data_IF_181627634347
#
_entry.id   IF_181627634347
#
_cell.length_a   1.000
_cell.length_b   1.000
_cell.length_c   1.000
_cell.angle_alpha   90.00
_cell.angle_beta   90.00
_cell.angle_gamma   90.00
#
_symmetry.space_group_name_H-M   'P 1'
#
loop_
_entity.id
_entity.type
_entity.pdbx_description
1 polymer ?
#
# COMPACT_ATOMS: atom_id res chain seq x y z
N UNK A 1 7.74 -85.04 17.89
CA UNK A 1 6.85 -83.52 17.22
C UNK A 1 8.51 -82.98 16.87
N UNK A 2 8.10 -82.74 15.45
CA UNK A 2 9.05 -82.33 14.65
C UNK A 2 9.82 -80.83 15.01
N UNK A 3 10.93 -80.83 16.30
CA UNK A 3 11.39 -79.48 16.20
C UNK A 3 11.94 -78.33 15.16
N UNK A 4 12.28 -79.19 14.30
CA UNK A 4 13.07 -78.19 13.02
C UNK A 4 12.06 -77.46 12.10
N UNK A 5 10.83 -77.52 12.51
CA UNK A 5 9.83 -76.53 11.89
C UNK A 5 8.90 -75.64 12.72
N UNK A 6 9.35 -75.31 13.82
CA UNK A 6 9.26 -74.62 14.59
C UNK A 6 10.07 -73.68 14.92
N UNK A 7 11.59 -74.01 15.02
CA UNK A 7 13.07 -73.05 14.90
C UNK A 7 13.16 -72.69 13.31
N UNK A 8 12.36 -73.34 12.47
CA UNK A 8 12.46 -72.98 10.93
C UNK A 8 11.33 -71.07 11.21
N UNK A 9 10.27 -71.39 11.49
CA UNK A 9 9.79 -70.18 11.79
C UNK A 9 10.46 -69.36 12.69
N UNK A 10 10.75 -69.43 13.59
CA UNK A 10 11.28 -68.48 14.64
C UNK A 10 12.72 -67.71 14.14
N UNK A 11 13.35 -68.45 13.47
CA UNK A 11 14.30 -68.00 12.68
C UNK A 11 13.98 -66.92 11.27
N UNK A 12 13.05 -67.20 10.46
CA UNK A 12 12.31 -66.48 9.70
C UNK A 12 11.47 -65.86 10.24
N UNK A 13 10.82 -65.44 11.47
CA UNK A 13 10.60 -64.42 11.93
C UNK A 13 11.48 -63.49 12.30
N UNK A 14 12.83 -63.57 13.14
CA UNK A 14 13.76 -63.04 13.66
C UNK A 14 14.62 -62.52 12.49
N UNK A 15 14.82 -63.05 11.37
CA UNK A 15 15.27 -62.51 10.18
C UNK A 15 14.05 -61.47 9.62
N UNK A 16 13.00 -61.39 9.54
CA UNK A 16 12.12 -60.60 8.99
C UNK A 16 11.95 -59.23 10.04
N UNK A 17 12.25 -58.92 11.20
CA UNK A 17 12.04 -58.27 12.11
C UNK A 17 13.83 -57.36 11.98
N UNK A 18 14.90 -58.34 11.93
CA UNK A 18 15.65 -57.66 11.50
C UNK A 18 15.88 -56.95 10.54
N UNK A 19 14.87 -57.46 9.18
CA UNK A 19 14.83 -56.69 8.09
C UNK A 19 13.81 -54.93 8.39
N UNK A 20 13.48 -55.15 8.94
CA UNK A 20 12.25 -54.14 9.28
C UNK A 20 12.87 -53.13 10.08
N UNK A 21 14.10 -53.30 11.36
CA UNK A 21 14.71 -52.69 11.47
C UNK A 21 16.12 -52.07 11.21
N UNK A 22 16.39 -53.23 9.89
CA UNK A 22 17.21 -52.21 8.90
C UNK A 22 16.66 -51.35 8.07
N UNK A 23 15.19 -51.36 7.71
CA UNK A 23 14.60 -50.56 6.74
C UNK A 23 14.48 -49.11 7.46
N UNK A 24 13.96 -49.63 9.05
CA UNK A 24 13.75 -48.29 9.65
C UNK A 24 15.29 -47.71 10.11
N UNK A 25 16.34 -48.10 10.36
CA UNK A 25 17.40 -47.61 10.39
C UNK A 25 17.81 -46.99 9.16
N UNK A 26 18.01 -47.26 8.08
CA UNK A 26 17.86 -46.97 6.31
C UNK A 26 17.28 -45.10 6.21
N UNK A 27 15.81 -45.28 6.75
CA UNK A 27 14.72 -44.44 6.59
C UNK A 27 15.18 -43.49 7.51
N UNK A 28 15.62 -43.63 8.57
CA UNK A 28 15.64 -42.88 10.02
C UNK A 28 16.84 -42.43 10.05
N UNK A 29 17.76 -42.88 9.58
CA UNK A 29 19.43 -41.90 9.72
C UNK A 29 20.01 -41.67 8.60
N UNK A 30 20.22 -42.50 7.41
CA UNK A 30 20.60 -42.47 6.30
C UNK A 30 19.86 -41.24 5.30
N UNK A 31 18.85 -41.35 5.64
CA UNK A 31 17.51 -40.39 4.75
C UNK A 31 16.65 -39.31 5.86
N UNK A 32 17.46 -39.60 7.37
CA UNK A 32 16.77 -38.45 8.22
C UNK A 32 16.93 -36.87 7.30
N UNK A 33 17.56 -36.22 6.73
CA UNK A 33 17.75 -34.79 6.20
C UNK A 33 16.84 -35.36 5.30
N UNK A 34 16.52 -35.92 4.57
CA UNK A 34 15.59 -35.62 3.22
C UNK A 34 14.37 -35.85 3.62
N UNK A 35 13.65 -37.00 4.30
CA UNK A 35 12.75 -36.52 5.26
C UNK A 35 12.41 -35.60 6.35
N UNK A 36 13.44 -35.02 7.01
CA UNK A 36 13.05 -33.88 7.28
C UNK A 36 12.71 -32.51 6.87
N UNK A 37 13.58 -32.35 5.77
CA UNK A 37 13.39 -31.51 4.56
C UNK A 37 11.98 -31.71 3.71
N UNK A 38 11.16 -32.72 3.51
CA UNK A 38 9.87 -33.35 2.97
C UNK A 38 9.23 -32.89 4.40
N UNK A 39 9.23 -33.07 5.32
CA UNK A 39 8.41 -32.90 6.32
C UNK A 39 7.95 -31.39 7.06
N UNK A 40 9.29 -30.83 6.98
CA UNK A 40 9.78 -29.39 7.13
C UNK A 40 8.75 -28.60 5.59
N UNK A 41 8.84 -28.98 4.64
CA UNK A 41 8.37 -28.28 3.38
C UNK A 41 6.30 -28.70 3.31
N UNK A 42 6.41 -29.74 3.65
CA UNK A 42 5.10 -29.44 4.50
C UNK A 42 4.17 -29.31 5.12
N UNK A 43 5.11 -28.97 6.47
CA UNK A 43 4.49 -28.16 7.74
C UNK A 43 4.79 -26.52 7.78
N UNK A 44 5.75 -26.33 6.93
CA UNK A 44 6.33 -24.86 6.80
C UNK A 44 5.62 -23.93 5.77
N UNK A 45 4.54 -23.70 5.77
CA UNK A 45 3.88 -22.67 4.71
C UNK A 45 4.93 -21.62 5.63
N UNK A 46 5.41 -20.83 4.44
CA UNK A 46 6.53 -19.62 4.23
C UNK A 46 5.32 -18.75 4.19
N UNK A 47 4.70 -18.08 4.85
CA UNK A 47 4.39 -16.70 4.33
C UNK A 47 5.02 -15.61 3.99
N UNK A 48 5.03 -14.96 3.21
CA UNK A 48 5.75 -13.81 2.96
C UNK A 48 4.83 -12.69 3.78
N UNK A 49 5.45 -12.22 4.64
CA UNK A 49 4.97 -10.85 5.39
C UNK A 49 5.62 -9.56 4.78
N UNK A 50 5.02 -8.60 4.43
CA UNK A 50 5.31 -7.28 3.99
C UNK A 50 5.14 -6.62 4.99
N UNK A 51 5.84 -5.68 5.33
CA UNK A 51 6.10 -4.68 6.63
C UNK A 51 4.97 -3.01 6.23
N UNK A 52 4.95 -2.86 7.05
CA UNK A 52 3.71 -1.72 6.36
C UNK A 52 4.28 -0.55 5.89
N UNK A 53 3.69 0.32 4.85
CA UNK A 53 4.29 1.19 4.20
C UNK A 53 4.53 2.70 5.29
N UNK A 54 5.47 3.20 5.57
CA UNK A 54 5.53 4.75 6.46
C UNK A 54 4.30 5.44 6.09
N UNK A 55 4.15 6.15 7.37
CA UNK A 55 3.03 7.14 7.40
C UNK A 55 4.20 8.83 6.40
N UNK A 56 3.02 9.30 5.79
CA UNK A 56 3.49 10.58 5.30
C UNK A 56 3.03 12.12 6.21
N UNK A 57 3.46 12.67 7.02
CA UNK A 57 3.14 13.98 8.30
C UNK A 57 3.41 15.49 6.98
N UNK A 58 2.30 16.00 7.42
CA UNK A 58 2.59 17.73 7.59
C UNK A 58 2.63 18.20 8.86
N UNK A 59 3.07 19.06 9.14
CA UNK A 59 3.31 19.51 10.45
C UNK A 59 2.25 20.62 10.93
N UNK A 60 2.17 21.29 11.85
CA UNK A 60 1.58 22.61 11.91
C UNK A 60 2.18 23.50 12.61
N UNK A 61 2.32 24.79 12.42
CA UNK A 61 3.46 25.81 13.50
C UNK A 61 3.54 25.38 14.95
N UNK A 62 3.19 24.45 15.84
CA UNK A 62 3.19 24.06 17.07
C UNK A 62 4.24 22.76 17.17
N UNK A 63 3.97 22.12 15.27
CA UNK A 63 4.86 21.04 15.33
C UNK A 63 3.92 19.45 15.29
N UNK A 64 2.71 19.62 15.73
CA UNK A 64 2.29 18.59 15.56
C UNK A 64 1.74 17.92 14.26
N UNK A 65 1.69 16.22 14.30
CA UNK A 65 1.79 15.69 13.06
C UNK A 65 0.41 15.65 12.58
N UNK A 66 0.10 15.32 11.64
CA UNK A 66 -0.87 15.09 10.67
C UNK A 66 -0.41 14.59 9.00
N UNK A 67 -1.48 12.68 9.18
CA UNK A 67 -1.38 12.23 8.16
C UNK A 67 -2.20 12.73 6.90
N UNK A 68 -0.75 12.85 6.24
CA UNK A 68 -1.37 13.26 4.64
C UNK A 68 -1.40 12.07 3.88
N UNK A 69 -0.67 10.54 4.27
CA UNK A 69 -0.78 9.73 3.69
C UNK A 69 -0.32 8.60 4.66
N UNK A 70 -1.77 7.60 5.01
CA UNK A 70 -1.39 6.56 6.07
C UNK A 70 -2.23 4.83 5.29
N UNK A 71 -2.14 4.20 5.95
CA UNK A 71 -2.91 2.88 6.12
C UNK A 71 -3.90 2.82 6.74
N UNK A 72 -5.24 2.10 6.12
CA UNK A 72 -6.07 1.57 6.81
C UNK A 72 -6.20 0.42 6.25
N UNK A 73 -6.87 -0.57 7.48
CA UNK A 73 -7.11 -1.96 7.08
C UNK A 73 -8.50 -2.43 6.72
N UNK A 74 -8.46 -2.84 5.89
CA UNK A 74 -10.05 -3.01 5.01
C UNK A 74 -10.57 -4.52 5.00
N UNK A 75 -11.21 -4.96 5.43
CA UNK A 75 -11.86 -6.21 5.32
C UNK A 75 -12.41 -6.58 3.63
N UNK A 76 -12.11 -7.32 2.96
CA UNK A 76 -12.59 -7.70 1.99
C UNK A 76 -13.11 -9.83 1.83
N UNK A 77 -14.53 -9.83 0.83
CA UNK A 77 -14.86 -10.97 0.95
C UNK A 77 -14.75 -11.45 -0.20
N UNK A 78 -14.27 -12.47 -0.51
CA UNK A 78 -13.86 -13.25 -1.44
C UNK A 78 -14.46 -15.33 -0.96
N UNK A 79 -15.05 -15.62 -2.55
CA UNK A 79 -15.83 -16.98 -2.22
C UNK A 79 -14.10 -18.24 -2.80
N UNK A 80 -14.88 -19.37 -2.11
CA UNK A 80 -14.02 -20.69 -3.03
C UNK A 80 -15.28 -21.17 -3.88
N UNK A 81 -15.37 -21.26 -5.10
CA UNK A 81 -16.44 -21.58 -5.29
C UNK A 81 -16.57 -22.97 -5.53
N UNK A 82 -15.81 -23.92 -5.56
CA UNK A 82 -15.27 -25.49 -5.44
C UNK A 82 -16.17 -25.74 -3.93
N UNK A 83 -16.32 -25.11 -3.22
CA UNK A 83 -16.75 -25.09 -1.99
C UNK A 83 -17.94 -25.25 -1.59
N UNK A 84 -18.68 -24.68 -2.22
CA UNK A 84 -20.28 -23.93 -2.81
C UNK A 84 -20.65 -25.33 -3.12
N UNK A 85 -21.71 -25.30 -2.27
CA UNK A 85 -22.95 -26.66 -2.60
C UNK A 85 -23.84 -25.86 -3.12
N UNK A 86 -25.14 -24.80 -2.75
CA UNK A 86 -26.12 -24.40 -3.35
C UNK A 86 -25.97 -22.84 -3.20
N UNK A 87 -25.77 -22.55 -4.89
CA UNK A 87 -25.25 -21.36 -5.72
C UNK A 87 -26.63 -20.33 -5.19
N UNK A 88 -27.59 -20.58 -5.71
CA UNK A 88 -28.63 -20.28 -5.56
C UNK A 88 -28.79 -19.59 -3.84
N UNK A 89 -29.11 -20.15 -3.06
CA UNK A 89 -29.33 -20.01 -1.92
C UNK A 89 -28.03 -18.89 -0.64
N UNK A 90 -26.89 -19.92 -1.33
CA UNK A 90 -25.83 -18.45 -1.08
C UNK A 90 -25.57 -17.11 -1.42
N UNK A 91 -25.75 -16.86 -3.14
CA UNK A 91 -26.02 -15.36 -3.37
C UNK A 91 -27.09 -15.23 -3.35
N UNK A 92 -28.28 -15.47 -2.80
CA UNK A 92 -29.25 -14.65 -2.24
C UNK A 92 -29.12 -14.35 -0.54
N UNK A 93 -28.08 -14.95 0.08
CA UNK A 93 -27.96 -14.97 1.49
C UNK A 93 -26.86 -13.43 1.14
N UNK A 94 -25.61 -14.23 0.60
CA UNK A 94 -24.96 -12.97 0.77
C UNK A 94 -24.96 -11.51 -0.05
N UNK A 95 -26.23 -11.17 -1.34
CA UNK A 95 -26.85 -10.66 -1.80
C UNK A 95 -27.23 -9.70 -0.75
N UNK A 96 -28.00 -10.54 0.21
CA UNK A 96 -28.87 -9.18 1.40
C UNK A 96 -27.56 -8.94 2.23
N UNK A 97 -26.25 -9.66 2.51
CA UNK A 97 -25.67 -8.66 3.61
C UNK A 97 -24.36 -7.97 2.57
N UNK A 98 -23.85 -8.13 1.51
CA UNK A 98 -22.93 -7.16 0.80
C UNK A 98 -23.28 -6.23 0.06
N UNK A 99 -24.93 -5.87 -0.30
CA UNK A 99 -25.79 -5.31 -0.64
C UNK A 99 -25.11 -5.44 -2.55
N UNK A 100 -25.00 -6.84 -2.86
CA UNK A 100 -24.94 -7.10 -4.39
C UNK A 100 -25.90 -7.48 -5.33
N UNK A 101 -26.09 -7.41 -6.38
CA UNK A 101 -27.05 -8.09 -7.31
C UNK A 101 -26.88 -9.77 -7.14
N UNK A 102 -28.38 -10.34 -6.95
CA UNK A 102 -28.28 -11.61 -6.84
C UNK A 102 -27.23 -12.51 -8.15
N UNK A 103 -27.83 -12.18 -9.09
CA UNK A 103 -27.45 -12.68 -10.32
C UNK A 103 -25.80 -12.18 -10.07
N UNK A 104 -25.00 -11.51 -10.57
CA UNK A 104 -23.58 -10.49 -10.35
C UNK A 104 -23.40 -12.04 -9.38
N UNK A 105 -23.47 -12.05 -7.91
CA UNK A 105 -23.31 -13.05 -7.01
C UNK A 105 -22.99 -14.39 -7.66
N UNK A 106 -24.13 -14.62 -8.06
CA UNK A 106 -24.67 -16.56 -8.41
C UNK A 106 -23.57 -16.53 -9.29
N UNK A 107 -23.43 -15.85 -10.22
CA UNK A 107 -22.35 -15.84 -11.87
C UNK A 107 -21.35 -15.97 -10.85
N UNK A 108 -20.72 -15.54 -10.19
CA UNK A 108 -19.09 -15.78 -9.54
C UNK A 108 -19.03 -16.61 -8.90
N UNK A 109 -20.26 -17.53 -8.25
CA UNK A 109 -19.90 -18.70 -7.17
C UNK A 109 -20.46 -19.81 -8.28
N UNK A 110 -20.98 -19.76 -9.26
CA UNK A 110 -21.02 -20.94 -10.48
C UNK A 110 -19.63 -21.06 -11.40
N UNK A 111 -18.51 -20.42 -11.16
CA UNK A 111 -17.14 -20.62 -11.44
C UNK A 111 -16.24 -21.74 -10.38
N UNK A 112 -16.89 -22.37 -11.13
CA UNK A 112 -15.63 -23.73 -10.14
C UNK A 112 -14.37 -24.34 -10.60
N UNK A 113 -14.01 -23.40 -11.69
CA UNK A 113 -12.38 -23.53 -12.00
C UNK A 113 -11.65 -23.03 -11.43
N UNK A 114 -11.66 -21.77 -10.50
CA UNK A 114 -11.00 -20.74 -9.62
C UNK A 114 -11.21 -21.34 -8.31
N UNK A 115 -10.33 -21.37 -7.48
CA UNK A 115 -9.93 -21.25 -6.14
C UNK A 115 -10.41 -20.07 -5.60
N UNK A 116 -10.16 -18.98 -6.19
CA UNK A 116 -10.25 -17.37 -5.92
C UNK A 116 -11.36 -16.82 -6.11
N UNK A 117 -12.03 -16.19 -6.01
CA UNK A 117 -12.96 -15.20 -6.43
C UNK A 117 -13.58 -13.88 -5.67
N UNK A 118 -12.91 -12.67 -5.67
CA UNK A 118 -13.19 -11.60 -4.77
C UNK A 118 -15.13 -11.69 -5.31
N UNK A 119 -14.94 -10.93 -3.91
CA UNK A 119 -16.91 -10.64 -4.02
C UNK A 119 -17.18 -9.45 -3.70
N UNK A 120 -16.56 -8.66 -2.75
CA UNK A 120 -16.38 -6.86 -2.20
C UNK A 120 -15.04 -6.71 -1.92
N UNK A 121 -14.47 -5.84 -2.94
CA UNK A 121 -13.06 -5.60 -1.93
C UNK A 121 -12.90 -4.71 -0.70
N UNK A 122 -14.06 -4.09 -0.10
CA UNK A 122 -14.23 -3.45 1.12
C UNK A 122 -15.09 -3.50 1.35
N UNK A 123 -15.74 -4.55 2.65
CA UNK A 123 -16.69 -4.64 3.74
C UNK A 123 -16.34 -3.95 5.04
N UNK A 124 -17.78 -3.38 5.35
CA UNK A 124 -17.91 -3.17 6.74
C UNK A 124 -17.60 -4.24 8.25
N UNK A 125 -17.36 -3.99 8.79
CA UNK A 125 -17.47 -4.39 10.34
C UNK A 125 -18.39 -4.97 10.34
N UNK A 126 -19.82 -4.97 10.22
CA UNK A 126 -20.78 -5.13 10.29
C UNK A 126 -21.34 -6.22 9.22
N UNK A 127 -21.19 -6.08 8.32
CA UNK A 127 -20.83 -7.22 6.79
C UNK A 127 -20.02 -8.11 7.24
N UNK A 128 -18.57 -7.84 7.73
CA UNK A 128 -17.97 -8.96 8.55
C UNK A 128 -17.78 -9.96 9.60
N UNK A 129 -18.65 -9.45 10.35
CA UNK A 129 -19.64 -10.09 11.61
C UNK A 129 -21.07 -10.61 11.03
N UNK A 130 -21.68 -10.20 9.99
CA UNK A 130 -22.83 -11.17 9.40
C UNK A 130 -22.52 -12.48 8.55
N UNK A 131 -21.50 -11.96 7.67
CA UNK A 131 -20.75 -12.95 6.89
C UNK A 131 -19.69 -14.35 8.17
N UNK A 132 -19.52 -13.73 9.00
CA UNK A 132 -19.00 -14.76 10.26
C UNK A 132 -20.12 -15.19 10.73
N UNK A 133 -21.59 -14.57 11.31
CA UNK A 133 -22.28 -15.14 11.50
C UNK A 133 -22.99 -16.64 11.00
N UNK A 134 -23.11 -16.07 9.38
CA UNK A 134 -23.52 -17.22 8.66
C UNK A 134 -23.09 -18.40 8.15
N UNK A 135 -22.09 -18.87 8.81
CA UNK A 135 -20.63 -19.29 8.34
C UNK A 135 -21.15 -20.15 7.06
N UNK A 136 -21.31 -19.73 5.37
CA UNK A 136 -21.40 -20.08 4.12
C UNK A 136 -20.14 -20.90 3.75
N UNK A 137 -20.50 -22.28 3.63
CA UNK A 137 -19.55 -22.86 3.24
C UNK A 137 -18.54 -21.93 1.67
N UNK A 138 -17.35 -22.14 1.55
CA UNK A 138 -16.54 -21.28 0.76
C UNK A 138 -16.76 -20.08 0.76
N UNK A 139 -17.27 -19.43 1.89
CA UNK A 139 -16.79 -17.61 1.89
C UNK A 139 -16.34 -17.43 3.03
N UNK A 140 -15.06 -16.41 2.80
CA UNK A 140 -14.37 -16.33 3.57
C UNK A 140 -14.20 -14.54 3.10
N UNK A 141 -13.84 -14.09 4.65
CA UNK A 141 -13.01 -12.69 4.89
C UNK A 141 -11.91 -12.90 5.31
N UNK A 142 -11.12 -11.68 4.56
CA UNK A 142 -9.53 -11.68 5.19
C UNK A 142 -9.28 -10.15 5.16
N UNK A 143 -8.75 -9.67 5.95
CA UNK A 143 -7.95 -8.13 5.81
C UNK A 143 -6.69 -7.93 4.99
N UNK A 144 -6.77 -6.68 4.63
CA UNK A 144 -5.37 -5.81 4.01
C UNK A 144 -5.15 -4.75 4.20
N UNK A 145 -4.19 -4.32 4.21
CA UNK A 145 -3.45 -2.78 4.65
C UNK A 145 -3.86 -2.29 3.31
N UNK A 146 -4.47 -1.37 3.10
CA UNK A 146 -4.84 -0.42 2.04
C UNK A 146 -3.99 0.86 2.26
N UNK A 147 -3.52 1.46 1.60
CA UNK A 147 -3.10 3.08 1.11
C UNK A 147 -4.29 4.05 1.04
N UNK A 148 -4.49 4.58 2.01
CA UNK A 148 -5.10 5.94 2.75
C UNK A 148 -4.69 7.54 2.57
N UNK A 149 -5.72 8.23 2.43
CA UNK A 149 -4.95 9.63 2.11
C UNK A 149 -5.72 10.71 2.94
N UNK A 150 -5.92 10.78 4.41
CA UNK A 150 -6.91 10.88 5.06
C UNK A 150 -7.91 12.76 4.25
N UNK A 151 -6.62 13.31 3.78
CA UNK A 151 -6.75 15.09 3.64
C UNK A 151 -7.59 14.96 2.03
N UNK A 152 -7.82 13.74 1.82
CA UNK A 152 -8.23 13.58 0.31
C UNK A 152 -7.53 14.44 -1.03
N UNK A 153 -8.17 15.20 -1.69
CA UNK A 153 -7.60 16.39 -2.42
C UNK A 153 -6.27 17.21 -1.86
N UNK A 154 -6.40 17.71 -1.14
CA UNK A 154 -5.26 18.52 0.11
C UNK A 154 -3.76 17.84 0.11
N UNK A 155 -2.84 18.68 -0.56
CA UNK A 155 -1.69 18.37 -1.01
C UNK A 155 -1.24 17.29 -2.10
N UNK A 156 -2.62 16.79 -2.90
CA UNK A 156 -2.52 15.65 -3.35
C UNK A 156 -1.18 15.46 -4.74
N UNK A 157 -0.93 16.34 -5.45
CA UNK A 157 0.46 16.67 -6.32
C UNK A 157 1.84 16.52 -5.46
N UNK A 158 1.24 16.28 -4.11
CA UNK A 158 2.77 17.16 -3.24
C UNK A 158 3.02 15.58 -2.68
N UNK A 159 1.76 15.01 -2.10
CA UNK A 159 2.10 13.84 -1.85
C UNK A 159 2.40 12.43 -2.91
N UNK A 160 1.38 12.58 -4.21
CA UNK A 160 0.85 11.54 -5.12
C UNK A 160 0.06 10.34 -4.75
N UNK A 161 0.29 9.50 -4.85
CA UNK A 161 -0.38 8.13 -5.04
C UNK A 161 0.21 6.70 -5.01
N UNK A 162 -0.33 6.12 -4.93
CA UNK A 162 0.18 4.37 -5.25
C UNK A 162 -0.14 3.72 -5.93
N UNK A 163 0.33 2.53 -6.87
CA UNK A 163 -0.77 1.71 -7.61
C UNK A 163 -1.55 0.66 -6.77
N UNK A 164 -1.54 -0.69 -7.67
CA UNK A 164 -2.51 -1.58 -6.73
C UNK A 164 -1.45 -2.56 -6.07
N UNK A 165 -0.09 -2.61 -6.35
CA UNK A 165 0.76 -3.17 -6.00
C UNK A 165 1.74 -2.13 -4.85
N UNK A 166 1.03 -1.32 -4.34
CA UNK A 166 1.53 -0.23 -3.19
C UNK A 166 2.92 0.30 -3.90
N UNK A 167 2.81 0.43 -5.00
CA UNK A 167 4.60 1.06 -5.69
C UNK A 167 3.72 2.35 -5.56
N UNK A 168 4.85 3.75 -5.04
CA UNK A 168 4.58 5.19 -5.73
C UNK A 168 4.39 5.49 -7.34
N UNK A 169 3.68 6.18 -7.78
CA UNK A 169 3.70 6.83 -8.60
C UNK A 169 4.00 8.50 -9.33
N UNK A 170 3.77 9.15 -7.82
CA UNK A 170 3.96 10.29 -8.16
C UNK A 170 4.24 10.58 -6.87
N UNK A 171 4.64 12.21 -6.72
CA UNK A 171 5.07 13.05 -6.16
C UNK A 171 6.43 12.08 -4.72
N UNK A 172 6.02 12.61 -3.27
CA UNK A 172 6.34 12.36 -2.49
C UNK A 172 6.67 10.34 -2.51
N UNK A 173 5.57 9.82 -2.77
CA UNK A 173 5.12 8.45 -2.28
C UNK A 173 6.23 7.85 -3.95
N UNK A 174 6.25 8.01 -4.72
CA UNK A 174 7.41 8.04 -5.89
C UNK A 174 8.56 8.01 -5.27
N UNK A 175 9.11 9.52 -4.82
CA UNK A 175 10.91 9.70 -4.89
C UNK A 175 11.05 9.23 -3.55
N UNK A 176 10.17 8.84 -1.95
CA UNK A 176 10.50 7.68 -0.96
C UNK A 176 10.24 6.40 -1.30
N UNK A 177 9.70 6.54 -2.81
CA UNK A 177 9.38 4.37 -2.27
C UNK A 177 9.84 3.82 -1.66
N UNK A 178 11.43 3.89 -2.02
CA UNK A 178 11.78 2.59 -1.20
C UNK A 178 12.43 2.70 0.53
N UNK A 179 11.91 4.02 1.17
CA UNK A 179 11.95 4.53 2.31
C UNK A 179 10.64 4.09 2.98
N UNK A 180 9.46 4.64 1.85
CA UNK A 180 8.37 4.17 2.15
C UNK A 180 7.41 2.72 2.37
N UNK A 181 8.19 2.04 1.43
CA UNK A 181 7.87 0.79 1.15
C UNK A 181 8.71 0.06 2.49
N UNK A 182 7.87 -0.74 3.24
CA UNK A 182 8.04 -1.72 4.28
C UNK A 182 9.04 -3.13 3.51
N UNK A 183 9.75 -3.52 4.41
CA UNK A 183 10.13 -5.07 3.70
C UNK A 183 9.76 -6.54 3.80
N UNK A 184 10.02 -6.96 2.96
CA UNK A 184 9.71 -8.39 2.92
C UNK A 184 9.83 -9.19 4.14
N UNK A 185 9.71 -9.80 4.89
CA UNK A 185 10.05 -10.84 6.24
C UNK A 185 9.41 -12.52 5.92
N UNK A 186 10.27 -13.16 6.13
CA UNK A 186 9.74 -14.69 6.17
C UNK A 186 9.20 -14.78 7.57
N UNK A 187 7.91 -14.88 7.81
CA UNK A 187 7.17 -15.56 8.60
C UNK A 187 7.03 -16.92 8.58
N UNK A 188 7.57 -17.56 9.11
CA UNK A 188 7.18 -19.00 9.52
C UNK A 188 6.40 -19.38 10.29
N UNK A 189 5.11 -19.57 9.63
CA UNK A 189 4.18 -20.05 10.28
C UNK A 189 3.90 -21.67 10.69
N UNK A 190 4.27 -21.92 11.85
CA UNK A 190 4.45 -23.48 12.50
C UNK A 190 3.14 -23.69 12.80
N UNK A 191 2.69 -24.26 12.10
CA UNK A 191 1.14 -25.02 12.58
C UNK A 191 1.17 -25.44 13.97
N UNK A 192 2.08 -26.03 14.83
CA UNK A 192 2.26 -26.42 15.55
C UNK A 192 3.12 -25.66 17.27
N UNK A 193 1.45 -25.65 18.14
CA UNK A 193 1.88 -24.91 18.86
C UNK A 193 3.32 -25.53 20.02
N UNK A 194 3.78 -26.43 19.94
CA UNK A 194 4.58 -27.08 20.89
C UNK A 194 6.22 -26.74 20.32
N UNK A 195 6.08 -26.42 19.16
CA UNK A 195 7.14 -25.66 18.41
C UNK A 195 7.04 -24.29 18.38
N UNK A 196 5.92 -23.68 18.39
CA UNK A 196 6.01 -22.46 18.38
C UNK A 196 6.87 -21.56 19.94
N UNK A 197 7.25 -22.77 21.12
CA UNK A 197 7.63 -21.97 22.29
C UNK A 197 9.35 -22.81 22.37
N UNK A 198 9.68 -23.55 21.01
CA UNK A 198 11.20 -24.05 20.93
C UNK A 198 12.21 -22.96 20.31
N UNK A 199 10.97 -22.36 19.14
CA UNK A 199 11.89 -21.92 18.31
C UNK A 199 12.13 -20.43 18.15
N UNK A 200 11.16 -19.66 18.30
CA UNK A 200 10.53 -18.05 18.51
C UNK A 200 10.55 -17.85 16.97
N UNK A 201 9.23 -16.88 17.38
CA UNK A 201 9.60 -16.07 15.77
C UNK A 201 10.17 -15.40 15.60
N UNK A 202 11.17 -15.43 14.48
CA UNK A 202 11.98 -14.19 13.63
C UNK A 202 10.78 -13.38 12.80
N UNK A 203 10.12 -12.83 12.97
CA UNK A 203 9.55 -11.97 11.98
C UNK A 203 10.74 -11.36 11.93
N UNK A 204 10.86 -11.33 10.25
CA UNK A 204 12.24 -10.31 9.52
C UNK A 204 11.17 -9.37 9.06
N UNK A 205 10.20 -9.11 9.03
CA UNK A 205 9.34 -7.93 8.24
C UNK A 205 9.65 -6.76 8.83
N UNK A 206 9.98 -5.95 8.38
CA UNK A 206 9.90 -4.46 8.41
C UNK A 206 9.76 -3.28 8.18
N UNK A 207 8.86 -2.27 9.00
CA UNK A 207 7.69 -1.38 8.18
C UNK A 207 8.37 -0.47 7.86
N UNK A 208 8.02 0.13 6.66
CA UNK A 208 8.93 1.32 5.97
C UNK A 208 8.89 2.38 7.10
N UNK A 209 9.71 3.36 6.72
CA UNK A 209 10.10 5.06 7.65
C UNK A 209 8.97 5.76 7.12
N UNK A 210 8.49 6.35 8.04
CA UNK A 210 7.55 7.52 8.38
C UNK A 210 8.28 8.69 7.22
N UNK A 211 7.87 9.53 6.77
CA UNK A 211 7.93 11.31 6.40
C UNK A 211 7.24 12.00 6.92
N UNK A 212 8.42 13.08 7.47
CA UNK A 212 7.54 14.15 8.06
C UNK A 212 7.86 15.53 7.28
N UNK A 213 6.94 16.14 5.94
CA UNK A 213 6.89 17.27 4.92
C UNK A 213 7.12 18.09 6.10
N UNK A 214 7.95 18.97 5.05
CA UNK A 214 8.23 21.33 5.73
C UNK A 214 6.71 21.68 5.73
N UNK A 215 5.68 20.63 5.25
CA UNK A 215 4.35 21.22 4.49
C UNK A 215 3.58 21.54 6.29
N UNK A 216 3.20 23.36 6.37
CA UNK A 216 2.31 23.64 7.11
C UNK A 216 0.87 23.06 6.50
N UNK A 217 0.11 22.71 7.26
CA UNK A 217 -1.50 22.00 7.17
C UNK A 217 -2.45 22.94 6.86
N UNK A 218 -2.32 24.05 7.69
CA UNK A 218 -3.19 25.32 7.37
C UNK A 218 -2.87 25.72 6.50
N UNK A 219 -1.53 26.34 6.34
CA UNK A 219 -0.84 27.03 5.03
C UNK A 219 -1.31 26.60 3.88
N UNK A 220 -1.41 25.40 3.28
CA UNK A 220 -1.61 24.53 2.21
C UNK A 220 -3.08 24.35 2.60
N UNK A 221 -3.87 24.42 3.63
CA UNK A 221 -5.39 24.30 2.97
C UNK A 221 -5.90 25.86 3.38
N UNK A 222 -4.92 26.90 3.17
CA UNK A 222 -5.44 28.30 2.70
C UNK A 222 -4.99 28.58 1.75
N UNK A 223 -3.92 27.83 1.05
CA UNK A 223 -3.50 28.21 -0.65
C UNK A 223 -4.44 27.68 -1.38
N UNK A 224 -4.76 26.45 -1.10
CA UNK A 224 -5.79 25.92 -2.25
C UNK A 224 -7.14 26.14 -1.67
N UNK A 225 -7.72 27.07 -0.54
CA UNK A 225 -9.06 27.35 -0.84
C UNK A 225 -8.47 29.21 -1.30
N UNK A 226 -7.55 29.77 -1.40
CA UNK A 226 -7.53 30.65 -2.31
C UNK A 226 -7.22 30.50 -3.71
N UNK A 227 -6.74 29.21 -4.19
CA UNK A 227 -7.10 28.88 -5.74
C UNK A 227 -8.37 28.17 -5.89
N UNK A 228 -9.00 27.83 -5.23
CA UNK A 228 -10.34 27.48 -5.51
C UNK A 228 -11.09 29.06 -5.82
N UNK A 229 -11.00 29.91 -4.78
CA UNK A 229 -11.54 31.21 -4.52
C UNK A 229 -11.22 31.87 -6.25
N UNK A 230 -10.04 31.62 -6.43
CA UNK A 230 -9.70 32.49 -7.71
C UNK A 230 -9.98 32.11 -9.17
N UNK A 231 -10.09 30.37 -8.87
CA UNK A 231 -11.05 29.83 -9.91
C UNK A 231 -12.49 30.09 -10.09
N UNK A 232 -13.13 29.86 -9.30
CA UNK A 232 -14.67 30.79 -8.99
C UNK A 232 -14.42 32.14 -9.98
N UNK A 233 -13.74 33.31 -9.10
CA UNK A 233 -14.40 34.52 -9.05
C UNK A 233 -13.46 34.93 -10.64
N UNK A 234 -12.04 34.58 -11.15
CA UNK A 234 -11.27 34.36 -12.14
C UNK A 234 -11.82 33.75 -13.61
N UNK A 235 -12.22 32.93 -13.59
CA UNK A 235 -12.37 31.85 -14.60
C UNK A 235 -11.22 31.19 -14.72
N UNK A 236 -10.27 31.06 -14.19
CA UNK A 236 -8.86 30.77 -14.24
C UNK A 236 -8.94 28.95 -14.18
N UNK A 237 -8.14 28.51 -15.57
CA UNK A 237 -8.45 26.85 -15.95
C UNK A 237 -7.18 26.18 -14.67
N UNK A 238 -6.19 26.82 -14.46
CA UNK A 238 -5.19 26.19 -14.02
C UNK A 238 -4.80 27.52 -13.07
N UNK A 239 -3.63 26.72 -11.94
CA UNK A 239 -2.70 27.98 -11.05
C UNK A 239 -2.39 27.45 -10.09
N UNK A 240 -0.90 27.87 -9.62
CA UNK A 240 -0.21 27.27 -8.57
C UNK A 240 -0.10 28.07 -7.72
N UNK A 241 0.61 27.84 -6.24
CA UNK A 241 0.63 28.55 -5.21
C UNK A 241 1.80 28.05 -4.65
N UNK A 242 2.62 28.73 -4.33
CA UNK A 242 4.06 28.12 -3.46
C UNK A 242 3.90 29.01 -2.35
N UNK A 243 4.37 28.44 -0.93
CA UNK A 243 4.92 29.33 0.00
C UNK A 243 6.02 29.21 0.79
N UNK A 244 6.84 29.55 0.92
CA UNK A 244 8.11 29.34 1.43
C UNK A 244 8.88 30.10 2.34
N UNK A 245 9.61 29.76 3.34
CA UNK A 245 9.98 30.55 4.55
C UNK A 245 11.52 30.72 4.12
N UNK A 246 11.64 31.69 3.92
CA UNK A 246 13.32 32.24 3.08
C UNK A 246 14.29 32.11 3.70
N UNK A 247 14.57 31.58 5.12
CA UNK A 247 15.61 31.53 5.99
C UNK A 247 16.03 30.18 6.10
N UNK A 248 15.57 29.45 6.29
CA UNK A 248 15.47 27.85 5.57
C UNK A 248 15.52 27.49 4.17
N UNK A 249 14.43 27.46 3.73
CA UNK A 249 14.18 27.37 2.28
C UNK A 249 12.80 26.13 2.38
N UNK A 250 12.27 26.01 3.63
CA UNK A 250 11.16 24.95 3.59
C UNK A 250 10.04 25.51 3.05
N UNK A 251 9.47 24.55 2.24
CA UNK A 251 8.42 25.09 1.81
C UNK A 251 7.19 24.56 2.58
N UNK A 252 6.65 25.83 2.81
CA UNK A 252 5.25 25.26 4.20
C UNK A 252 4.01 24.97 2.87
N UNK A 253 4.03 25.04 1.85
CA UNK A 253 2.73 24.82 1.06
C UNK A 253 2.96 25.09 -0.50
N UNK A 254 2.51 24.08 -1.31
CA UNK A 254 2.41 23.97 -2.80
C UNK A 254 1.04 23.64 -2.83
N UNK A 255 0.07 24.07 -3.63
CA UNK A 255 -0.79 24.02 -3.85
C UNK A 255 -0.79 24.24 -5.43
N UNK A 256 -2.07 23.42 -6.24
CA UNK A 256 -1.86 22.98 -7.70
C UNK A 256 -3.35 23.22 -7.91
N UNK A 257 -3.69 23.71 -9.42
CA UNK A 257 -4.89 23.67 -9.79
C UNK A 257 -5.07 23.48 -11.34
N UNK A 258 -5.93 22.43 -11.53
CA UNK A 258 -7.01 21.22 -10.87
C UNK A 258 -6.04 20.35 -9.96
N UNK A 259 -7.01 19.79 -8.81
CA UNK A 259 -6.51 18.85 -7.98
C UNK A 259 -7.47 17.48 -8.17
N UNK A 260 -7.32 16.47 -7.74
CA UNK A 260 -7.36 15.10 -7.62
C UNK A 260 -7.76 14.57 -6.29
N UNK A 261 -8.49 13.41 -6.37
CA UNK A 261 -8.80 12.53 -4.86
C UNK A 261 -7.51 11.74 -4.82
N UNK A 262 -6.39 11.56 -4.55
CA UNK A 262 -5.45 10.17 -4.21
C UNK A 262 -6.15 8.82 -3.81
N UNK A 263 -7.14 8.91 -3.27
CA UNK A 263 -7.79 7.37 -2.68
C UNK A 263 -9.15 7.11 -4.20
N UNK A 264 -8.88 7.96 -5.16
CA UNK A 264 -10.03 8.09 -6.40
C UNK A 264 -9.30 7.77 -7.93
N UNK A 265 -7.43 7.86 -7.56
CA UNK A 265 -7.13 8.66 -9.18
C UNK A 265 -7.51 7.40 -10.13
N UNK A 266 -7.95 6.37 -10.25
CA UNK A 266 -8.98 5.96 -10.86
C UNK A 266 -9.81 6.35 -11.96
N UNK A 267 -10.48 7.24 -11.42
CA UNK A 267 -11.32 8.11 -11.76
C UNK A 267 -11.47 9.29 -12.28
N UNK A 268 -9.70 9.85 -12.41
CA UNK A 268 -9.07 10.61 -12.92
C UNK A 268 -9.21 10.63 -15.13
N UNK A 269 -9.92 11.40 -15.33
CA UNK A 269 -10.00 11.24 -16.99
C UNK A 269 -8.88 11.65 -17.84
N UNK A 270 -8.18 12.42 -17.18
CA UNK A 270 -6.84 13.21 -17.88
C UNK A 270 -6.06 13.20 -16.83
N UNK A 271 -5.00 12.32 -17.11
CA UNK A 271 -3.46 11.85 -16.53
C UNK A 271 -2.84 13.40 -16.38
N UNK A 272 -2.96 14.62 -17.38
CA UNK A 272 -2.18 15.56 -16.81
C UNK A 272 -2.50 16.42 -15.88
N UNK A 273 -3.69 16.23 -15.20
CA UNK A 273 -4.32 16.29 -13.75
C UNK A 273 -3.41 15.90 -13.11
N UNK A 274 -2.62 14.92 -13.23
CA UNK A 274 -1.73 14.76 -11.72
C UNK A 274 -0.07 15.32 -11.91
N UNK A 275 0.08 16.44 -12.91
CA UNK A 275 1.06 16.86 -12.95
C UNK A 275 1.15 18.02 -12.30
N UNK A 276 2.13 18.08 -11.28
CA UNK A 276 2.77 19.44 -10.14
C UNK A 276 3.20 20.50 -10.91
N UNK A 277 2.00 21.34 -11.51
CA UNK A 277 1.85 22.91 -12.58
C UNK A 277 3.74 23.31 -11.30
N UNK A 278 3.42 23.55 -10.51
CA UNK A 278 4.71 24.01 -9.71
C UNK A 278 6.16 23.83 -9.94
N UNK A 279 6.22 22.32 -10.04
CA UNK A 279 7.65 21.70 -10.79
C UNK A 279 7.87 21.16 -12.12
N UNK A 280 6.23 21.05 -12.64
CA UNK A 280 6.43 19.92 -14.24
C UNK A 280 6.56 20.96 -15.21
N UNK A 281 5.73 22.17 -14.99
CA UNK A 281 5.44 23.17 -15.92
C UNK A 281 6.24 24.06 -16.29
N UNK A 282 6.60 24.76 -17.59
CA UNK A 282 7.47 26.04 -17.55
C UNK A 282 6.54 26.85 -17.75
N UNK A 283 6.82 28.09 -17.88
CA UNK A 283 6.17 29.47 -17.85
C UNK A 283 7.05 30.57 -18.14
N UNK A 284 6.67 31.91 -18.42
CA UNK A 284 7.39 32.79 -18.65
C UNK A 284 6.95 33.45 -17.48
N UNK A 285 8.11 33.81 -17.07
CA UNK A 285 7.95 34.77 -15.92
C UNK A 285 7.20 36.56 -15.78
N UNK A 286 7.95 36.75 -17.23
CA UNK A 286 7.53 37.95 -17.11
C UNK A 286 7.58 39.38 -16.38
N UNK A 287 7.26 39.98 -16.34
CA UNK A 287 7.59 41.00 -15.06
C UNK A 287 8.26 40.51 -13.64
N UNK A 288 8.26 39.69 -13.12
CA UNK A 288 8.57 39.09 -11.92
C UNK A 288 9.83 38.84 -11.99
N UNK A 289 10.96 38.92 -13.05
CA UNK A 289 12.29 38.31 -13.22
C UNK A 289 12.98 39.36 -13.65
N UNK A 290 12.13 40.69 -13.28
CA UNK A 290 12.95 42.34 -13.10
C UNK A 290 14.11 42.35 -12.48
N UNK A 291 13.70 42.26 -11.08
CA UNK A 291 14.44 42.28 -9.88
C UNK A 291 15.73 41.64 -9.81
N UNK A 292 15.57 40.61 -10.78
CA UNK A 292 16.99 39.43 -10.74
C UNK A 292 18.10 40.19 -11.72
N UNK A 293 17.08 40.46 -13.08
CA UNK A 293 17.67 41.63 -14.08
C UNK A 293 18.61 42.82 -13.27
N UNK A 294 17.92 43.60 -12.21
CA UNK A 294 18.21 45.25 -11.39
C UNK A 294 19.16 44.10 -10.91
N UNK A 295 19.49 43.35 -10.13
CA UNK A 295 20.38 42.71 -9.22
C UNK A 295 21.77 42.74 -9.90
N UNK A 296 21.55 42.18 -11.30
CA UNK A 296 22.64 41.88 -11.63
C UNK A 296 23.01 43.08 -12.70
N UNK A 297 22.60 43.97 -12.58
CA UNK A 297 23.23 45.45 -13.33
C UNK A 297 23.71 45.92 -12.15
N UNK A 298 23.13 45.93 -10.93
CA UNK A 298 23.86 46.28 -9.67
C UNK A 298 25.16 45.53 -9.54
N UNK A 299 24.98 44.63 -9.37
CA UNK A 299 26.08 43.60 -9.37
C UNK A 299 27.31 43.59 -10.26
N UNK A 300 27.26 43.45 -11.08
CA UNK A 300 27.62 43.91 -12.43
C UNK A 300 28.57 45.41 -12.78
N UNK A 301 28.26 46.10 -11.34
CA UNK A 301 28.12 47.74 -11.44
C UNK A 301 27.93 48.52 -12.78
N UNK A 302 26.78 47.83 -13.95
CA UNK A 302 26.22 48.34 -14.96
C UNK A 302 25.11 49.58 -14.66
N UNK A 303 24.64 49.30 -13.29
CA UNK A 303 24.17 50.39 -13.16
C UNK A 303 23.78 50.87 -10.95
N UNK A 304 24.64 52.19 -10.99
CA UNK A 304 24.38 52.30 -9.42
C UNK A 304 22.99 52.72 -8.39
N UNK A 305 22.64 52.40 -7.78
CA UNK A 305 21.45 52.53 -6.73
C UNK A 305 20.68 53.94 -6.90
N UNK A 306 21.78 54.93 -7.54
CA UNK A 306 21.09 56.26 -7.32
C UNK A 306 21.01 56.74 -8.72
N UNK A 307 21.21 56.35 -9.66
CA UNK A 307 21.58 56.25 -11.06
C UNK A 307 19.90 56.30 -11.61
N UNK A 308 19.54 58.01 -12.69
CA UNK A 308 18.57 57.92 -12.75
C UNK A 308 18.45 57.74 -14.36
N UNK A 309 17.79 56.89 -14.30
CA UNK A 309 17.16 56.59 -16.30
C UNK A 309 16.07 56.51 -16.40
N UNK A 310 16.15 57.71 -17.46
CA UNK A 310 14.96 58.31 -17.68
C UNK A 310 13.95 57.49 -18.95
N UNK A 311 12.52 57.51 -18.53
CA UNK A 311 12.36 56.25 -18.91
C UNK A 311 11.29 57.68 -20.38
N UNK A 312 10.87 56.57 -21.83
CA UNK A 312 10.41 57.06 -22.71
C UNK A 312 9.07 58.02 -22.50
N UNK A 313 8.15 58.26 -21.16
CA UNK A 313 7.27 59.14 -21.03
C UNK A 313 8.36 60.29 -20.14
N UNK A 314 9.47 60.28 -19.88
CA UNK A 314 9.87 61.25 -19.39
C UNK A 314 10.86 61.73 -20.34
N UNK A 315 10.39 61.80 -21.39
CA UNK A 315 11.46 62.56 -22.66
C UNK A 315 10.50 63.13 -23.66
N UNK A 316 9.31 63.41 -23.24
CA UNK A 316 8.35 64.16 -23.97
C UNK A 316 8.11 65.28 -23.18
#
# INVERSE_FOLDING_TARGET
MNQWRTIAVFFFLFAFGVGIVARLAQLQIFNYGFYKALAQGQHNFTATDTGERGTIYATDKDGALYPLATNRRVAFAFATPPEIQDVEATATELSRVLSLPVQEVAEKLRAKETLYRALKEEITSEEEEELSRLALPGIHTRSKSVRWYPERTMAAHLVGFVNKDNEGQYGVEEYYNDSLKGREGLTKNTKNPAIYLLFGQADTAQDGSDIVLTIDRNIQAEAERLLAKAKDSLGIAQGNIIVMEPATGNILAMANLPSFDPNAYGKVANVGTFQNGSVQKIFEPGSIFKPITMASALDTGGLLPRQHIPTRESLK
#
